data_IF_380137767566
#
_entry.id   IF_380137767566
#
_cell.length_a   1.000
_cell.length_b   1.000
_cell.length_c   1.000
_cell.angle_alpha   90.00
_cell.angle_beta   90.00
_cell.angle_gamma   90.00
#
_symmetry.space_group_name_H-M   'P 1'
#
loop_
_entity.id
_entity.type
_entity.pdbx_description
1 polymer ?
#
# COMPACT_ATOMS: atom_id res chain seq x y z
N UNK A 1 17.86 -26.17 -7.23
CA UNK A 1 16.66 -24.87 -6.94
C UNK A 1 17.04 -23.97 -6.32
N UNK A 2 17.29 -22.61 -7.33
CA UNK A 2 18.10 -21.66 -6.20
C UNK A 2 17.22 -20.89 -5.61
N UNK A 3 17.76 -20.78 -4.24
CA UNK A 3 16.97 -19.54 -3.26
C UNK A 3 17.35 -18.51 -3.62
N UNK A 4 16.51 -17.87 -4.71
CA UNK A 4 17.01 -16.46 -4.67
C UNK A 4 15.92 -15.36 -4.67
N UNK A 5 14.82 -16.28 -3.68
CA UNK A 5 13.75 -15.40 -3.39
C UNK A 5 14.32 -14.65 -1.57
N UNK A 6 14.99 -14.78 -1.32
CA UNK A 6 15.27 -14.26 0.18
C UNK A 6 15.25 -13.20 0.85
N UNK A 7 14.84 -12.08 -0.08
CA UNK A 7 14.42 -10.45 0.05
C UNK A 7 13.58 -9.94 0.02
N UNK A 8 12.24 -9.91 -0.66
CA UNK A 8 11.01 -9.37 -1.20
C UNK A 8 9.95 -9.66 0.48
N UNK A 9 10.06 -8.86 1.19
CA UNK A 9 9.45 -9.01 2.38
C UNK A 9 8.42 -7.64 2.69
N UNK A 10 7.47 -8.01 3.03
CA UNK A 10 6.88 -6.77 3.83
C UNK A 10 7.14 -5.86 4.75
N UNK A 11 8.72 -6.64 5.24
CA UNK A 11 9.38 -5.84 6.69
C UNK A 11 10.13 -5.28 5.70
N UNK A 12 10.94 -5.24 5.05
CA UNK A 12 11.96 -4.31 3.76
C UNK A 12 11.39 -3.23 3.33
N UNK A 13 10.20 -3.48 3.14
CA UNK A 13 9.72 -2.11 2.83
C UNK A 13 9.62 -1.05 4.02
N UNK A 14 9.13 -1.83 4.91
CA UNK A 14 9.12 -0.64 6.39
C UNK A 14 10.75 -0.29 6.81
N UNK A 15 11.41 -1.03 6.74
CA UNK A 15 12.64 -0.96 7.05
C UNK A 15 13.31 0.29 6.17
N UNK A 16 13.18 0.17 4.51
CA UNK A 16 13.50 1.30 3.53
C UNK A 16 12.33 1.57 2.75
N UNK A 17 11.63 2.98 3.62
CA UNK A 17 10.55 3.45 3.07
C UNK A 17 10.82 3.88 2.11
N UNK A 18 12.42 4.71 1.47
CA UNK A 18 12.56 5.33 0.03
C UNK A 18 12.28 4.07 -0.94
N UNK A 19 12.16 3.12 -0.91
CA UNK A 19 11.60 2.45 -2.05
C UNK A 19 10.28 2.20 -2.34
N UNK A 20 8.90 3.10 -1.27
CA UNK A 20 7.81 3.52 -1.39
C UNK A 20 7.95 4.56 -2.41
N UNK A 21 9.37 5.29 -2.45
CA UNK A 21 9.25 6.96 -3.44
C UNK A 21 9.56 6.16 -4.86
N UNK A 22 10.13 4.73 -4.64
CA UNK A 22 10.05 4.58 -6.19
C UNK A 22 9.22 3.95 -7.10
N UNK A 23 8.08 3.37 -6.25
CA UNK A 23 7.21 2.25 -6.33
C UNK A 23 5.98 3.37 -6.82
N UNK A 24 6.14 4.68 -6.26
CA UNK A 24 5.12 5.90 -6.39
C UNK A 24 5.84 6.23 -8.00
N UNK A 25 7.26 6.89 -8.01
CA UNK A 25 7.43 7.60 -9.26
C UNK A 25 7.41 6.71 -10.39
N UNK A 26 7.43 5.16 -10.23
CA UNK A 26 7.75 4.07 -11.33
C UNK A 26 6.38 2.75 -10.42
N UNK A 27 4.97 2.81 -11.15
CA UNK A 27 3.97 1.78 -10.45
C UNK A 27 4.28 0.39 -11.27
N UNK A 28 5.13 0.73 -11.95
CA UNK A 28 5.61 -0.60 -12.71
C UNK A 28 6.57 -1.83 -11.68
N UNK A 29 7.40 -0.97 -11.31
CA UNK A 29 8.07 -1.47 -9.96
C UNK A 29 7.31 -2.06 -8.21
N UNK A 30 6.18 -1.43 -8.42
CA UNK A 30 5.48 -1.80 -7.32
C UNK A 30 4.90 -2.97 -7.89
N UNK A 31 4.32 -3.26 -9.00
CA UNK A 31 4.05 -4.76 -9.52
C UNK A 31 4.72 -6.09 -9.31
N UNK A 32 6.14 -4.94 -9.86
CA UNK A 32 7.06 -5.94 -9.60
C UNK A 32 7.41 -7.17 -8.06
N UNK A 33 7.45 -5.69 -7.33
CA UNK A 33 7.49 -5.95 -5.88
C UNK A 33 6.28 -6.96 -5.38
N UNK A 34 4.99 -6.44 -5.69
CA UNK A 34 3.98 -7.36 -5.25
C UNK A 34 4.04 -8.41 -5.56
N UNK A 35 4.30 -8.98 -7.02
CA UNK A 35 4.52 -10.23 -7.59
C UNK A 35 5.52 -11.04 -6.85
N UNK A 36 6.73 -10.51 -6.67
CA UNK A 36 7.61 -11.14 -5.17
C UNK A 36 7.39 -11.42 -4.04
N UNK A 37 5.91 -10.85 -3.85
CA UNK A 37 5.66 -11.44 -2.28
C UNK A 37 5.18 -12.55 -2.12
N UNK A 38 5.09 -13.38 -1.15
CA UNK A 38 4.44 -14.35 -0.67
C UNK A 38 2.74 -14.29 -0.92
N UNK A 39 1.86 -15.40 -1.27
CA UNK A 39 0.14 -15.00 -1.32
C UNK A 39 -0.48 -15.13 -0.11
N UNK A 40 0.57 -15.32 1.32
CA UNK A 40 0.07 -14.35 2.25
C UNK A 40 0.16 -12.78 2.83
N UNK A 41 1.17 -12.66 2.25
CA UNK A 41 1.43 -11.14 2.33
C UNK A 41 0.63 -9.95 1.31
N UNK A 42 0.53 -10.70 -0.17
CA UNK A 42 -0.38 -10.08 -1.18
C UNK A 42 -1.45 -10.33 -0.46
N UNK A 43 -2.40 -10.88 0.10
CA UNK A 43 -3.55 -10.79 0.67
C UNK A 43 -3.75 -9.76 1.63
N UNK A 44 -2.31 -9.75 2.07
CA UNK A 44 -2.38 -8.32 3.53
C UNK A 44 -2.15 -6.86 3.20
N UNK A 45 -1.66 -7.02 2.02
CA UNK A 45 -1.32 -5.60 1.12
C UNK A 45 -2.72 -5.27 0.66
N UNK A 46 -3.91 -6.58 0.29
CA UNK A 46 -4.77 -6.17 -0.72
C UNK A 46 -5.91 -5.56 0.20
N UNK A 47 -5.94 -6.59 1.35
CA UNK A 47 -6.83 -6.03 2.51
C UNK A 47 -6.55 -4.83 3.31
N UNK A 48 -5.05 -4.24 3.47
CA UNK A 48 -4.72 -3.12 3.90
C UNK A 48 -4.87 -2.29 2.87
N UNK A 49 -5.02 -2.25 1.52
CA UNK A 49 -5.46 -1.27 0.74
C UNK A 49 -7.21 -1.02 0.52
N UNK A 50 -8.17 -1.87 0.96
CA UNK A 50 -9.01 -1.74 0.97
C UNK A 50 -9.77 -0.87 2.08
N UNK A 51 -8.89 -1.46 3.20
CA UNK A 51 -9.40 -0.74 4.51
C UNK A 51 -9.30 0.46 4.49
N UNK A 52 -7.79 0.78 3.95
CA UNK A 52 -7.03 2.27 3.87
C UNK A 52 -8.70 3.15 3.26
N UNK A 53 -9.06 2.42 1.74
CA UNK A 53 -9.57 2.79 0.95
C UNK A 53 -10.74 3.46 1.32
N UNK A 54 -11.78 2.53 2.14
CA UNK A 54 -12.55 2.34 2.96
C UNK A 54 -12.71 3.74 4.30
N UNK A 55 -12.28 3.73 4.52
CA UNK A 55 -11.16 4.80 5.90
C UNK A 55 -11.55 5.90 5.08
N UNK A 56 -10.36 6.15 3.97
CA UNK A 56 -10.12 7.57 3.39
C UNK A 56 -11.56 7.75 2.83
N UNK A 57 -12.51 7.26 2.17
CA UNK A 57 -13.68 7.41 1.64
C UNK A 57 -14.77 8.05 2.74
N UNK A 58 -14.66 7.33 3.99
CA UNK A 58 -15.83 7.75 5.57
C UNK A 58 -14.93 8.86 5.89
N UNK A 59 -13.53 9.59 5.91
CA UNK A 59 -13.00 10.28 6.28
C UNK A 59 -13.34 11.58 5.35
N UNK A 60 -13.36 11.36 4.01
CA UNK A 60 -13.80 12.66 2.84
C UNK A 60 -15.29 13.07 3.13
N UNK A 61 -16.25 12.11 3.06
CA UNK A 61 -17.76 12.20 3.24
C UNK A 61 -17.81 12.66 5.02
N UNK A 62 -16.79 13.00 5.39
CA UNK A 62 -17.05 13.20 7.16
C UNK A 62 -16.43 15.08 6.87
N UNK A 63 -15.87 15.53 5.96
CA UNK A 63 -15.25 16.64 5.47
C UNK A 63 -15.88 17.53 4.87
N UNK A 64 -16.49 17.15 4.24
CA UNK A 64 -17.66 17.91 3.32
C UNK A 64 -18.94 17.93 4.20
N UNK A 65 -19.17 17.26 5.08
CA UNK A 65 -20.07 17.91 6.34
C UNK A 65 -19.37 18.68 7.15
N UNK A 66 -18.73 19.23 7.22
CA UNK A 66 -17.94 20.73 8.13
C UNK A 66 -17.70 21.82 7.59
N UNK A 67 -18.02 21.60 5.78
CA UNK A 67 -17.89 22.97 4.97
C UNK A 67 -19.55 24.00 4.27
N UNK A 68 -20.40 22.66 4.93
CA UNK A 68 -21.78 23.26 5.03
C UNK A 68 -21.94 23.77 6.11
N UNK A 69 -20.86 23.94 7.39
CA UNK A 69 -21.97 24.22 8.74
C UNK A 69 -21.22 26.21 8.70
N UNK A 70 -20.37 26.68 8.03
CA UNK A 70 -19.99 27.66 8.02
C UNK A 70 -20.45 28.92 7.09
N UNK A 71 -21.75 28.93 6.81
CA UNK A 71 -22.58 30.01 6.41
C UNK A 71 -22.86 30.56 7.38
#
# INVERSE_FOLDING_TARGET
MDNTLENTSFRNLLHNPSQLADIIKDPTKGLDFYKGLSVKEQQYLLFAAAFGLIGYAIYLGRQEKQVDTSS
#
